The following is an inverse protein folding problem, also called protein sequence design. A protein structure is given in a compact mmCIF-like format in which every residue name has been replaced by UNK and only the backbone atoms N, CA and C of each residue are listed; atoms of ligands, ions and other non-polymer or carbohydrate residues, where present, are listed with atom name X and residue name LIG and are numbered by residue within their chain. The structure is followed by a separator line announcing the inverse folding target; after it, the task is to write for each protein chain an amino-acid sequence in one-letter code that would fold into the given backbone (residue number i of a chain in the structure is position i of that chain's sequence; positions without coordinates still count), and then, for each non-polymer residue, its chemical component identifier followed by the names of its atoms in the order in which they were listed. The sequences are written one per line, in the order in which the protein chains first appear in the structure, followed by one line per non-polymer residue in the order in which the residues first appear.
data_IF_028234376950
#
_entry.id   IF_028234376950
#
_cell.length_a   1.000
_cell.length_b   1.000
_cell.length_c   1.000
_cell.angle_alpha   90.00
_cell.angle_beta   90.00
_cell.angle_gamma   90.00
#
_symmetry.space_group_name_H-M   'P 1'
#
loop_
_entity.id
_entity.type
_entity.pdbx_description
1 polymer ?
#
# COMPACT_ATOMS: atom_id res chain seq x y z
N UNK A 1 0.92 13.72 0.21
CA UNK A 1 -0.50 14.79 0.68
C UNK A 1 -1.82 13.88 0.08
N UNK A 2 -2.77 14.15 0.38
CA UNK A 2 -3.93 14.00 0.40
C UNK A 2 -4.68 13.01 -0.72
N UNK A 3 -3.93 13.79 -1.87
CA UNK A 3 -4.36 13.33 -3.23
C UNK A 3 -3.36 11.82 -3.95
N UNK A 4 -2.50 11.95 -3.29
CA UNK A 4 -1.16 10.73 -3.51
C UNK A 4 0.05 11.50 -3.29
N UNK A 5 1.12 10.60 -3.55
CA UNK A 5 2.59 10.59 -3.82
C UNK A 5 2.83 11.30 -5.17
N UNK A 6 3.78 12.74 -4.65
CA UNK A 6 4.35 13.42 -5.45
C UNK A 6 6.10 13.23 -5.90
N UNK A 7 6.56 12.96 -7.00
CA UNK A 7 7.78 13.05 -7.27
C UNK A 7 8.30 14.66 -7.81
N UNK A 8 9.06 15.55 -6.76
CA UNK A 8 8.98 17.04 -6.73
C UNK A 8 10.63 16.92 -7.62
N UNK A 9 10.93 16.97 -8.74
CA UNK A 9 12.20 17.21 -9.36
C UNK A 9 12.31 18.71 -9.57
N UNK A 10 13.47 19.13 -8.56
CA UNK A 10 14.01 20.37 -8.05
C UNK A 10 15.29 20.64 -9.03
N UNK A 11 15.06 20.30 -10.29
CA UNK A 11 16.41 20.24 -11.78
C UNK A 11 16.01 20.56 -12.87
N UNK A 12 16.51 22.30 -13.44
CA UNK A 12 17.33 22.82 -12.17
C UNK A 12 16.22 23.13 -10.59
N UNK A 13 17.38 23.88 -10.13
CA UNK A 13 16.96 24.18 -8.78
C UNK A 13 16.20 25.12 -8.36
N UNK A 14 14.95 24.84 -7.76
CA UNK A 14 13.69 25.81 -7.84
C UNK A 14 13.96 27.06 -7.08
N UNK A 15 13.66 28.46 -7.10
CA UNK A 15 13.93 29.71 -6.77
C UNK A 15 13.25 30.18 -5.58
N UNK A 16 13.10 30.86 -4.97
CA UNK A 16 11.50 31.71 -4.56
C UNK A 16 12.27 32.87 -3.83
N UNK A 17 11.65 34.25 -4.16
CA UNK A 17 11.26 35.85 -3.28
C UNK A 17 11.14 35.58 -2.33
N UNK A 18 12.08 35.88 -1.27
CA UNK A 18 11.21 36.09 0.00
C UNK A 18 11.16 37.41 0.40
N UNK A 19 10.31 38.10 1.22
CA UNK A 19 10.08 39.23 1.57
C UNK A 19 11.23 39.85 2.67
N UNK A 20 12.08 40.72 2.41
CA UNK A 20 12.71 40.90 3.57
C UNK A 20 11.70 42.36 4.61
N UNK A 21 12.21 42.36 5.24
CA UNK A 21 12.36 43.04 6.85
C UNK A 21 13.15 43.86 6.97
N UNK A 22 13.72 44.27 8.22
CA UNK A 22 14.85 45.31 8.69
C UNK A 22 15.34 44.68 9.95
N UNK A 23 16.63 45.30 9.92
CA UNK A 23 17.91 45.15 11.11
C UNK A 23 17.04 45.18 12.41
N UNK A 24 15.78 45.70 12.86
CA UNK A 24 15.62 45.88 13.71
C UNK A 24 13.91 45.60 13.35
N UNK A 25 13.33 45.33 12.61
CA UNK A 25 11.91 44.68 12.70
C UNK A 25 12.17 43.55 11.34
N UNK A 26 12.88 42.08 12.16
CA UNK A 26 12.70 41.27 10.89
C UNK A 26 11.88 40.27 10.27
N UNK A 27 11.41 40.15 8.85
CA UNK A 27 10.37 39.34 8.38
C UNK A 27 10.07 38.00 8.69
N UNK A 28 9.66 37.01 8.71
CA UNK A 28 9.49 35.87 8.60
C UNK A 28 8.90 35.56 7.64
N UNK A 29 9.50 34.46 6.55
CA UNK A 29 8.66 34.14 5.46
C UNK A 29 8.87 32.22 5.99
N UNK A 30 7.36 31.74 5.39
CA UNK A 30 7.20 30.63 5.41
C UNK A 30 7.15 29.54 4.28
N UNK A 31 8.35 29.26 3.81
CA UNK A 31 8.19 28.34 2.28
C UNK A 31 7.50 27.21 2.56
N UNK A 32 6.60 26.87 1.64
CA UNK A 32 6.14 25.69 1.42
C UNK A 32 5.72 25.35 -0.46
N UNK A 33 5.28 23.84 -0.18
CA UNK A 33 4.93 23.49 -1.10
C UNK A 33 2.78 23.37 -0.97
N UNK A 34 2.21 24.11 -1.48
CA UNK A 34 1.02 24.11 -1.68
C UNK A 34 0.29 22.71 -2.07
N UNK A 35 -0.51 21.60 -1.63
CA UNK A 35 -0.84 20.79 -2.11
C UNK A 35 -2.12 21.21 -3.58
N UNK A 36 -2.92 21.41 -3.77
CA UNK A 36 -3.88 22.52 -4.74
C UNK A 36 -2.78 23.15 -5.99
N UNK A 37 -1.95 23.23 -6.14
CA UNK A 37 -1.44 24.08 -7.04
C UNK A 37 0.16 23.30 -7.16
N UNK A 38 0.48 22.41 -6.24
CA UNK A 38 1.71 21.82 -6.36
C UNK A 38 3.13 22.44 -6.55
N UNK A 39 2.98 23.80 -6.17
CA UNK A 39 3.88 24.60 -6.47
C UNK A 39 4.76 25.05 -5.03
N UNK A 40 6.28 25.93 -5.06
CA UNK A 40 6.82 26.26 -4.30
C UNK A 40 6.50 27.80 -3.83
N UNK A 41 5.84 28.05 -2.85
CA UNK A 41 5.24 29.28 -2.18
C UNK A 41 5.97 29.97 -0.74
N UNK A 42 5.77 31.21 -0.80
CA UNK A 42 6.46 32.34 0.49
C UNK A 42 4.89 33.04 0.54
N UNK A 43 5.18 33.21 1.89
CA UNK A 43 4.25 33.71 2.49
C UNK A 43 4.59 34.34 3.76
N UNK A 44 4.19 35.64 4.08
CA UNK A 44 4.53 36.13 5.00
C UNK A 44 3.38 36.22 6.47
N UNK A 45 2.60 35.56 5.77
CA UNK A 45 1.66 35.12 7.25
C UNK A 45 2.22 33.49 7.37
N UNK A 46 1.47 32.86 8.53
CA UNK A 46 2.05 31.65 9.30
C UNK A 46 1.10 30.20 8.17
N UNK A 47 1.81 29.44 7.85
CA UNK A 47 1.07 28.61 7.68
C UNK A 47 -0.60 28.11 7.16
N UNK A 48 -0.51 28.04 5.66
CA UNK A 48 -2.19 27.85 4.76
C UNK A 48 -2.68 27.22 6.33
N UNK A 49 -4.33 27.58 6.27
CA UNK A 49 -5.19 26.26 6.59
C UNK A 49 -5.21 24.85 6.18
N UNK A 50 -4.77 25.25 4.35
CA UNK A 50 -5.07 24.27 3.06
C UNK A 50 -3.87 23.30 3.48
N UNK A 51 -4.16 22.49 2.85
CA UNK A 51 -2.96 21.03 2.86
C UNK A 51 -1.93 21.71 2.17
N UNK A 52 -0.38 20.97 2.32
CA UNK A 52 0.54 22.19 2.42
C UNK A 52 2.23 21.24 2.81
N UNK A 53 3.13 21.05 2.50
CA UNK A 53 4.11 20.55 2.74
C UNK A 53 5.14 21.63 3.47
N UNK A 54 4.84 22.23 4.59
CA UNK A 54 6.26 22.88 4.98
C UNK A 54 7.94 22.60 4.29
N UNK A 55 8.35 23.37 4.42
CA UNK A 55 9.74 23.58 3.87
C UNK A 55 10.86 24.28 4.36
N UNK A 56 10.45 25.21 4.83
CA UNK A 56 11.31 26.15 5.40
C UNK A 56 10.87 27.60 6.78
N UNK A 57 10.99 27.89 7.76
CA UNK A 57 10.76 29.22 8.14
C UNK A 57 12.47 30.30 8.09
N UNK A 58 12.05 31.16 7.47
CA UNK A 58 13.44 31.86 7.28
C UNK A 58 12.84 33.58 7.55
N UNK A 59 14.04 33.80 8.98
CA UNK A 59 13.91 35.33 9.04
C UNK A 59 14.30 35.90 8.27
N UNK A 60 14.57 36.45 8.01
CA UNK A 60 14.89 38.08 6.88
C UNK A 60 14.95 39.35 7.39
N UNK A 61 15.60 40.48 7.13
CA UNK A 61 16.32 41.32 8.02
C UNK A 61 15.97 42.43 6.64
N UNK A 62 17.00 43.16 6.64
CA UNK A 62 17.38 43.72 5.66
C UNK A 62 17.53 43.03 4.23
N UNK A 63 17.54 43.54 3.11
CA UNK A 63 18.02 42.82 1.68
C UNK A 63 19.75 42.71 1.46
N UNK A 64 20.23 43.81 2.36
CA UNK A 64 21.29 44.14 2.26
C UNK A 64 22.30 42.94 3.58
N UNK A 65 21.65 42.72 4.73
CA UNK A 65 22.22 42.07 5.59
C UNK A 65 22.39 40.59 5.00
N UNK A 66 23.58 39.78 5.63
CA UNK A 66 23.78 38.86 5.51
C UNK A 66 23.41 38.00 6.56
N UNK A 67 22.49 36.79 6.16
CA UNK A 67 21.96 35.66 6.67
C UNK A 67 23.10 34.62 7.16
N UNK A 68 23.45 34.64 8.46
CA UNK A 68 24.12 34.15 9.45
C UNK A 68 23.37 33.22 9.95
N UNK A 69 24.38 32.30 11.02
CA UNK A 69 23.28 31.26 11.54
C UNK A 69 22.55 31.32 12.06
N UNK A 70 21.54 30.50 12.61
CA UNK A 70 20.01 30.05 12.43
C UNK A 70 18.94 31.18 12.15
N UNK A 71 19.70 32.03 10.81
CA UNK A 71 18.71 33.06 10.20
C UNK A 71 17.53 32.22 9.77
N UNK A 72 17.67 31.16 9.80
CA UNK A 72 16.71 29.92 9.09
C UNK A 72 16.19 28.98 9.83
N UNK A 73 15.38 28.23 9.39
CA UNK A 73 14.76 26.88 10.01
C UNK A 73 14.48 25.71 8.75
N UNK A 74 15.25 25.00 8.60
CA UNK A 74 14.85 24.64 7.42
C UNK A 74 13.67 23.14 8.37
N UNK A 75 12.70 22.91 7.48
CA UNK A 75 12.00 21.52 8.06
C UNK A 75 12.67 20.36 7.41
N UNK A 76 13.04 19.27 8.71
CA UNK A 76 13.99 18.33 8.47
C UNK A 76 13.78 16.96 7.56
N UNK A 77 14.10 17.59 6.34
CA UNK A 77 12.90 16.89 5.29
C UNK A 77 14.40 15.90 4.74
N UNK A 78 15.88 16.32 5.02
CA UNK A 78 17.05 15.97 4.69
C UNK A 78 17.18 14.10 5.40
N UNK A 79 16.31 13.79 6.24
CA UNK A 79 16.06 12.28 6.37
C UNK A 79 14.90 11.51 5.32
N UNK A 80 14.01 12.52 4.72
CA UNK A 80 13.24 12.29 4.28
C UNK A 80 12.84 12.06 2.52
N UNK A 81 14.25 12.25 2.58
CA UNK A 81 15.01 12.57 0.69
C UNK A 81 15.45 11.05 0.72
N UNK A 82 15.21 10.71 -0.35
CA UNK A 82 16.34 9.36 -0.85
C UNK A 82 17.20 9.81 -1.50
N UNK A 83 18.00 9.10 -0.77
CA UNK A 83 19.65 9.38 -1.31
C UNK A 83 20.17 8.27 -2.47
N UNK A 84 21.03 8.17 -2.64
CA UNK A 84 21.79 7.42 -4.08
C UNK A 84 21.59 5.79 -3.50
N UNK A 85 21.80 5.87 -2.07
CA UNK A 85 21.39 4.27 -1.38
C UNK A 85 20.18 3.90 -1.07
N UNK A 86 19.31 4.40 -1.17
CA UNK A 86 17.94 4.53 -0.69
C UNK A 86 17.56 4.46 0.46
N UNK A 87 17.88 5.55 0.95
CA UNK A 87 17.51 6.02 2.56
C UNK A 87 16.75 7.33 2.27
N UNK A 88 15.49 7.30 3.75
CA UNK A 88 15.05 7.87 3.94
C UNK A 88 14.09 7.77 4.48
N UNK A 89 12.95 8.96 5.47
CA UNK A 89 12.26 8.44 6.43
C UNK A 89 11.00 8.51 5.70
N UNK A 90 10.66 9.12 4.83
CA UNK A 90 8.83 8.99 4.19
C UNK A 90 9.32 7.64 2.83
N UNK A 91 11.08 7.09 2.24
CA UNK A 91 10.99 5.85 1.95
C UNK A 91 10.57 4.74 2.99
N UNK A 92 11.50 4.88 4.47
CA UNK A 92 10.97 3.87 5.28
C UNK A 92 9.76 3.36 5.85
N UNK A 93 9.39 4.74 6.10
CA UNK A 93 7.82 4.74 6.73
C UNK A 93 7.10 3.68 5.25
N UNK A 94 7.09 4.31 3.85
CA UNK A 94 6.41 3.69 2.66
C UNK A 94 6.63 2.19 2.47
N UNK A 95 7.81 1.93 2.89
CA UNK A 95 8.32 0.24 2.72
C UNK A 95 7.60 -0.77 4.02
N UNK A 96 7.40 0.35 5.05
CA UNK A 96 6.94 -0.61 6.51
C UNK A 96 5.52 -0.29 6.42
N UNK A 97 5.06 0.34 5.40
CA UNK A 97 3.12 0.71 5.41
C UNK A 97 2.83 -0.64 4.61
N UNK A 98 3.79 -0.81 3.30
CA UNK A 98 3.65 -1.33 2.48
C UNK A 98 4.17 -3.34 2.64
N UNK A 99 4.67 -3.31 3.71
CA UNK A 99 5.25 -4.53 4.16
C UNK A 99 3.96 -5.11 5.02
N UNK A 100 2.90 -4.07 5.78
CA UNK A 100 1.69 -4.36 6.54
C UNK A 100 0.34 -4.82 5.75
N UNK A 101 -0.69 -5.67 5.95
CA UNK A 101 -1.67 -6.06 5.22
C UNK A 101 -2.05 -4.25 5.42
N UNK A 102 -3.24 -4.55 4.09
CA UNK A 102 -3.91 -3.23 3.60
C UNK A 102 -5.44 -3.62 4.74
N UNK A 103 -5.74 -2.21 5.16
CA UNK A 103 -6.81 -2.32 6.18
C UNK A 103 -8.02 -2.15 5.29
N UNK A 104 -9.08 -2.85 5.73
CA UNK A 104 -10.22 -2.78 5.03
C UNK A 104 -10.99 -1.69 5.45
N UNK A 105 -11.60 -1.03 4.74
CA UNK A 105 -12.78 0.12 4.10
C UNK A 105 -13.79 0.02 4.26
N UNK A 106 -14.61 -0.14 2.89
CA UNK A 106 -15.72 -0.55 2.21
C UNK A 106 -15.58 -1.75 1.44
N UNK A 107 -16.24 -2.51 1.20
CA UNK A 107 -16.79 -3.57 0.38
C UNK A 107 -16.19 -4.51 0.23
N UNK A 108 -15.63 -5.01 -0.72
CA UNK A 108 -14.50 -6.61 -0.96
C UNK A 108 -15.26 -7.38 -0.38
N UNK A 109 -16.54 -7.55 -0.61
CA UNK A 109 -17.27 -8.64 0.33
C UNK A 109 -17.20 -9.72 -0.82
N UNK A 110 -16.64 -11.29 0.23
CA UNK A 110 -16.47 -12.72 -0.34
C UNK A 110 -17.52 -12.99 -0.21
N UNK A 111 -17.49 -13.72 -1.47
CA UNK A 111 -18.81 -15.00 -1.81
C UNK A 111 -18.33 -16.15 -2.46
N UNK A 112 -18.74 -17.27 -2.12
CA UNK A 112 -18.31 -19.19 -2.68
C UNK A 112 -19.72 -19.41 -3.06
N UNK A 113 -19.31 -19.79 -4.37
CA UNK A 113 -20.82 -20.32 -4.95
C UNK A 113 -19.53 -21.86 -5.04
N UNK A 114 -20.55 -23.20 -5.21
CA UNK A 114 -21.01 -24.38 -4.99
C UNK A 114 -21.92 -24.93 -5.93
N UNK A 115 -21.18 -25.45 -7.17
CA UNK A 115 -22.22 -25.46 -8.29
C UNK A 115 -22.04 -27.33 -8.41
N UNK A 116 -23.20 -28.08 -7.92
CA UNK A 116 -22.96 -29.62 -8.85
C UNK A 116 -22.53 -29.42 -9.81
N UNK A 117 -21.86 -30.71 -10.18
CA UNK A 117 -20.90 -30.71 -11.36
C UNK A 117 -21.47 -32.36 -11.44
N UNK A 118 -22.54 -32.80 -11.88
CA UNK A 118 -23.27 -33.96 -12.19
C UNK A 118 -22.42 -35.39 -11.99
N UNK A 119 -22.35 -35.98 -10.88
CA UNK A 119 -21.51 -36.94 -10.52
C UNK A 119 -19.93 -36.97 -10.28
N UNK A 120 -19.29 -35.59 -10.84
CA UNK A 120 -18.05 -35.25 -10.75
C UNK A 120 -17.81 -34.66 -9.61
N UNK A 121 -16.55 -34.10 -9.29
CA UNK A 121 -16.02 -33.14 -8.19
C UNK A 121 -17.15 -31.39 -8.37
N UNK A 122 -17.68 -30.96 -7.81
CA UNK A 122 -18.76 -30.15 -7.27
C UNK A 122 -17.44 -29.01 -8.23
N UNK A 123 -18.00 -27.66 -8.88
CA UNK A 123 -17.28 -26.56 -8.84
C UNK A 123 -17.37 -25.45 -7.61
N UNK A 124 -16.26 -25.07 -7.39
CA UNK A 124 -15.97 -24.46 -6.43
C UNK A 124 -15.57 -22.80 -6.82
N UNK A 125 -16.09 -21.88 -7.02
CA UNK A 125 -15.82 -20.75 -7.42
C UNK A 125 -16.05 -19.36 -6.20
N UNK A 126 -14.67 -19.08 -6.24
CA UNK A 126 -14.80 -17.71 -5.28
C UNK A 126 -14.81 -15.77 -5.95
N UNK A 127 -15.54 -15.12 -5.63
CA UNK A 127 -15.80 -14.11 -6.28
C UNK A 127 -15.74 -12.89 -4.83
N UNK A 128 -15.14 -12.08 -5.46
CA UNK A 128 -15.58 -10.72 -4.79
C UNK A 128 -16.31 -9.63 -5.15
N UNK A 129 -16.94 -8.52 -4.43
CA UNK A 129 -17.51 -7.64 -4.96
C UNK A 129 -16.37 -6.31 -5.00
N UNK A 130 -16.24 -5.16 -5.61
CA UNK A 130 -15.29 -4.24 -5.37
C UNK A 130 -15.75 -3.40 -4.02
N UNK A 131 -14.38 -2.49 -3.52
CA UNK A 131 -14.58 -2.15 -2.35
C UNK A 131 -13.38 -0.96 -2.51
N UNK A 132 -12.78 -0.97 -1.18
CA UNK A 132 -11.86 0.53 -0.83
C UNK A 132 -10.73 -0.01 0.31
N UNK A 133 -9.36 -0.31 -0.24
CA UNK A 133 -8.65 -0.79 1.02
C UNK A 133 -7.56 -0.03 1.04
N UNK A 134 -7.44 0.83 2.78
CA UNK A 134 -6.58 1.65 2.83
C UNK A 134 -4.47 1.13 3.15
N UNK A 135 -4.05 1.72 2.62
CA UNK A 135 -2.52 1.37 2.52
C UNK A 135 -1.55 2.55 2.05
N UNK A 136 -1.06 3.31 2.67
CA UNK A 136 -0.85 4.57 2.83
C UNK A 136 -1.83 5.66 2.33
N UNK A 137 -2.52 5.22 1.37
CA UNK A 137 -3.47 5.95 0.93
C UNK A 137 -4.83 4.91 0.71
N UNK A 138 -6.16 5.53 -0.05
CA UNK A 138 -7.06 4.23 -0.28
C UNK A 138 -6.71 4.29 -1.82
N UNK A 139 -7.28 2.47 -2.09
CA UNK A 139 -7.07 1.83 -3.03
C UNK A 139 -8.42 1.30 -3.45
N UNK A 140 -8.47 1.71 -4.77
CA UNK A 140 -10.22 0.80 -5.12
C UNK A 140 -9.50 -0.87 -5.24
N UNK A 141 -10.25 -1.46 -4.82
CA UNK A 141 -10.10 -2.91 -5.26
C UNK A 141 -11.39 -3.24 -5.92
N UNK A 142 -11.01 -3.85 -7.29
CA UNK A 142 -12.28 -4.04 -8.65
C UNK A 142 -12.70 -5.35 -7.75
N UNK A 143 -13.78 -5.43 -8.38
CA UNK A 143 -15.34 -6.54 -8.08
C UNK A 143 -14.56 -7.77 -9.23
N UNK A 144 -14.13 -8.92 -8.26
CA UNK A 144 -14.36 -10.32 -9.38
C UNK A 144 -15.21 -11.20 -9.06
N UNK A 145 -15.68 -10.85 -10.55
CA UNK A 145 -16.78 -11.91 -10.68
C UNK A 145 -16.32 -12.62 -11.84
N UNK A 146 -17.77 -14.18 -11.86
CA UNK A 146 -17.60 -14.57 -12.99
C UNK A 146 -17.27 -16.04 -12.43
N UNK A 147 -15.88 -16.13 -13.21
CA UNK A 147 -14.58 -17.37 -12.93
C UNK A 147 -13.38 -17.01 -12.76
N UNK A 148 -12.92 -15.75 -11.80
CA UNK A 148 -11.91 -14.65 -11.47
C UNK A 148 -10.61 -15.56 -11.82
N UNK A 149 -9.64 -15.33 -11.96
CA UNK A 149 -8.18 -15.93 -11.98
C UNK A 149 -7.95 -15.69 -10.52
N UNK A 150 -7.44 -16.67 -9.90
CA UNK A 150 -6.75 -16.98 -8.65
C UNK A 150 -5.62 -17.51 -8.69
N UNK A 151 -4.66 -16.99 -8.16
CA UNK A 151 -3.05 -17.24 -7.98
C UNK A 151 -2.74 -18.08 -7.15
N UNK A 152 -2.31 -18.93 -7.02
CA UNK A 152 -1.55 -20.16 -6.14
C UNK A 152 -0.09 -19.90 -5.88
N UNK A 153 0.19 -19.67 -4.42
CA UNK A 153 1.44 -18.36 -5.05
C UNK A 153 2.40 -19.18 -3.77
N UNK A 154 2.11 -20.18 -3.35
CA UNK A 154 2.69 -21.67 -2.50
C UNK A 154 2.93 -22.96 -2.76
N UNK A 155 2.85 -22.90 -3.88
CA UNK A 155 3.11 -24.65 -4.18
C UNK A 155 4.21 -24.75 -4.44
N UNK A 156 4.45 -26.15 -4.24
CA UNK A 156 6.08 -26.38 -4.23
C UNK A 156 6.90 -27.03 -5.59
N UNK A 157 5.91 -26.93 -6.23
CA UNK A 157 5.79 -27.83 -7.85
C UNK A 157 6.60 -25.95 -8.71
N UNK A 158 5.76 -25.17 -8.61
CA UNK A 158 5.61 -23.92 -9.68
C UNK A 158 5.65 -22.74 -8.46
N UNK A 159 6.45 -21.56 -8.93
CA UNK A 159 6.49 -20.35 -8.65
C UNK A 159 5.12 -19.75 -8.05
N UNK A 160 3.74 -20.01 -9.64
CA UNK A 160 2.46 -19.86 -8.89
C UNK A 160 1.68 -20.46 -10.11
N UNK A 161 0.57 -20.84 -9.68
CA UNK A 161 -0.35 -21.40 -10.77
C UNK A 161 -1.87 -20.86 -10.45
N UNK A 162 -2.81 -20.65 -11.65
CA UNK A 162 -3.95 -20.10 -11.69
C UNK A 162 -4.96 -21.03 -12.02
N UNK A 163 -5.14 -20.89 -10.86
CA UNK A 163 -7.33 -21.78 -10.86
C UNK A 163 -8.23 -20.88 -10.78
N UNK A 164 -9.23 -21.28 -11.69
CA UNK A 164 -10.57 -20.45 -11.14
C UNK A 164 -11.73 -21.20 -10.48
N UNK A 165 -11.48 -22.67 -10.55
CA UNK A 165 -12.10 -23.46 -9.53
C UNK A 165 -11.41 -23.99 -8.35
N UNK A 166 -11.67 -23.55 -7.35
CA UNK A 166 -10.95 -23.70 -5.96
C UNK A 166 -11.07 -25.41 -5.94
N UNK A 167 -11.83 -26.24 -6.17
CA UNK A 167 -11.64 -27.50 -5.91
C UNK A 167 -10.75 -28.17 -7.01
N UNK A 168 -10.14 -27.30 -7.87
CA UNK A 168 -8.85 -27.62 -8.32
C UNK A 168 -7.69 -28.13 -7.74
N UNK A 169 -7.48 -27.55 -6.82
CA UNK A 169 -6.23 -27.53 -5.78
C UNK A 169 -6.26 -28.81 -4.75
N UNK A 170 -5.42 -29.58 -5.83
CA UNK A 170 -5.63 -31.18 -5.12
C UNK A 170 -4.09 -31.90 -4.30
N UNK A 171 -2.98 -30.93 -4.31
CA UNK A 171 -1.98 -30.86 -3.58
C UNK A 171 -1.98 -29.59 -2.06
N UNK A 172 -1.19 -30.10 -1.07
CA UNK A 172 -0.95 -29.04 -0.34
C UNK A 172 0.30 -28.35 -0.75
N UNK A 173 0.58 -27.05 0.23
CA UNK A 173 2.27 -26.57 -0.21
C UNK A 173 3.35 -27.35 -0.76
N UNK A 174 3.11 -28.15 0.09
CA UNK A 174 4.37 -29.81 0.30
C UNK A 174 4.58 -30.58 -0.84
N UNK A 175 3.65 -30.55 -1.80
CA UNK A 175 3.17 -31.31 -2.59
C UNK A 175 2.02 -32.72 -2.16
N UNK A 176 2.07 -32.88 -1.03
CA UNK A 176 0.97 -34.10 -0.95
C UNK A 176 -0.27 -33.74 -1.22
N UNK A 177 -1.41 -35.04 -1.21
CA UNK A 177 -2.57 -35.07 -2.08
C UNK A 177 -3.17 -34.51 -0.84
N UNK A 178 -4.29 -33.57 -0.96
CA UNK A 178 -5.78 -33.62 -0.62
C UNK A 178 -7.14 -34.00 -0.60
N UNK A 179 -6.69 -34.33 -1.89
CA UNK A 179 -8.27 -35.52 -2.16
C UNK A 179 -8.65 -36.36 -1.14
N UNK A 180 -10.09 -35.98 -1.30
CA UNK A 180 -10.90 -36.33 -0.18
C UNK A 180 -10.57 -35.90 1.50
N UNK A 181 -9.87 -35.19 1.42
CA UNK A 181 -9.28 -34.68 2.68
C UNK A 181 -10.36 -33.03 2.85
N UNK A 182 -10.32 -32.66 4.17
CA UNK A 182 -10.82 -31.19 4.69
C UNK A 182 -9.34 -30.78 5.04
N UNK A 183 -9.45 -29.66 4.22
CA UNK A 183 -8.59 -28.24 4.77
C UNK A 183 -9.13 -26.93 4.63
N UNK A 184 -8.42 -25.44 4.97
CA UNK A 184 -8.84 -24.65 4.94
C UNK A 184 -7.62 -23.90 3.99
N UNK A 185 -8.06 -22.79 3.37
CA UNK A 185 -7.11 -21.97 2.10
C UNK A 185 -7.25 -20.22 3.01
N UNK A 186 -6.50 -19.74 2.74
CA UNK A 186 -6.17 -18.64 2.92
C UNK A 186 -5.87 -17.73 1.45
N UNK A 187 -7.52 -16.59 1.12
CA UNK A 187 -7.43 -15.92 -0.06
C UNK A 187 -7.23 -14.53 0.19
N UNK A 188 -6.64 -13.54 -0.52
CA UNK A 188 -6.08 -12.42 -0.04
C UNK A 188 -5.88 -11.68 -1.20
N UNK A 189 -6.22 -10.73 -1.90
CA UNK A 189 -6.04 -9.46 -2.49
C UNK A 189 -4.51 -9.33 -2.19
N UNK A 190 -4.30 -8.41 -4.14
CA UNK A 190 -3.03 -7.38 -3.99
C UNK A 190 -3.93 -6.47 -4.28
N UNK A 191 -3.43 -5.02 -4.06
CA UNK A 191 -4.23 -3.63 -4.26
C UNK A 191 -2.89 -2.99 -5.19
N UNK A 192 -3.19 -2.57 -6.25
CA UNK A 192 -2.46 -1.64 -6.79
C UNK A 192 -3.13 -0.74 -7.12
N UNK A 193 -2.34 0.59 -7.54
CA UNK A 193 -2.38 1.79 -7.83
C UNK A 193 -3.25 1.68 -9.29
N UNK A 194 -2.86 0.93 -10.10
CA UNK A 194 -3.83 0.34 -11.37
C UNK A 194 -4.63 -0.67 -11.13
N UNK A 195 -6.26 -0.30 -10.72
CA UNK A 195 -6.75 -1.29 -10.25
C UNK A 195 -7.32 -2.58 -11.28
N UNK A 196 -6.32 -2.60 -12.19
CA UNK A 196 -6.54 -3.63 -13.45
C UNK A 196 -5.28 -4.93 -13.18
N UNK A 197 -3.96 -4.17 -12.20
CA UNK A 197 -3.56 -5.32 -12.09
C UNK A 197 -3.60 -5.90 -10.57
N UNK A 198 -4.72 -5.05 -9.90
CA UNK A 198 -5.01 -5.90 -8.85
C UNK A 198 -5.55 -7.62 -8.90
N UNK A 199 -5.14 -8.38 -8.15
CA UNK A 199 -5.04 -10.33 -8.08
C UNK A 199 -5.60 -10.77 -7.10
N UNK A 200 -6.76 -11.66 -7.04
CA UNK A 200 -6.63 -12.70 -5.78
C UNK A 200 -5.95 -13.94 -5.96
N UNK A 201 -5.25 -13.99 -4.78
CA UNK A 201 -4.33 -14.62 -4.33
C UNK A 201 -4.78 -15.71 -3.62
N UNK A 202 -3.96 -17.13 -3.75
CA UNK A 202 -4.38 -18.20 -2.42
C UNK A 202 -3.29 -18.77 -1.95
N UNK A 203 -3.27 -18.98 -0.76
CA UNK A 203 -2.53 -19.98 -0.17
C UNK A 203 -2.96 -21.52 -0.16
N UNK A 204 -1.84 -22.28 -0.42
CA UNK A 204 -2.01 -23.44 -0.02
C UNK A 204 -1.96 -23.81 1.34
N UNK A 205 -2.77 -24.67 2.48
CA UNK A 205 -2.17 -25.10 3.72
C UNK A 205 -1.14 -25.94 3.17
N UNK A 206 -0.07 -26.30 4.46
CA UNK A 206 0.66 -27.23 4.62
C UNK A 206 0.25 -28.23 4.93
N UNK A 207 -0.77 -29.02 5.19
CA UNK A 207 -1.48 -29.88 5.46
C UNK A 207 -3.06 -30.50 5.64
N UNK A 208 -3.82 -31.28 5.69
CA UNK A 208 -5.14 -31.63 6.16
C UNK A 208 -5.40 -32.32 6.53
N UNK A 209 -6.92 -32.86 6.94
CA UNK A 209 -7.79 -33.72 7.70
C UNK A 209 -8.48 -34.54 7.45
N UNK A 210 -8.83 -35.92 7.89
CA UNK A 210 -9.41 -36.50 7.80
C UNK A 210 -10.83 -36.13 8.11
N UNK A 211 -11.39 -35.46 8.55
CA UNK A 211 -12.96 -35.11 8.84
C UNK A 211 -13.02 -33.67 9.27
N UNK A 212 -14.12 -32.90 9.30
CA UNK A 212 -14.23 -31.79 9.26
C UNK A 212 -14.19 -31.06 10.60
N UNK A 213 -14.83 -32.00 11.61
CA UNK A 213 -14.22 -31.81 12.85
C UNK A 213 -12.72 -31.65 13.47
N UNK A 214 -12.30 -32.12 12.66
CA UNK A 214 -10.56 -31.96 13.35
C UNK A 214 -10.07 -31.15 12.55
N UNK A 215 -10.45 -30.60 11.81
CA UNK A 215 -10.05 -28.99 10.63
C UNK A 215 -10.49 -28.07 11.60
N UNK A 216 -11.81 -27.96 11.98
CA UNK A 216 -12.22 -27.10 13.10
C UNK A 216 -12.02 -27.10 14.52
N UNK A 217 -11.25 -27.72 14.92
CA UNK A 217 -10.87 -28.35 16.18
C UNK A 217 -9.18 -27.72 16.16
N UNK A 218 -8.50 -28.06 15.39
CA UNK A 218 -6.94 -27.32 15.23
C UNK A 218 -7.01 -26.19 15.05
N UNK A 219 -6.69 -25.04 16.40
CA UNK A 219 -6.53 -23.52 16.07
C UNK A 219 -5.65 -22.96 14.72
N UNK A 220 -4.31 -24.19 14.46
CA UNK A 220 -3.49 -23.37 13.33
C UNK A 220 -3.90 -23.93 11.60
N UNK A 221 -5.04 -24.55 11.80
CA UNK A 221 -5.70 -25.33 10.46
C UNK A 221 -4.75 -25.56 9.14
N UNK A 222 -3.62 -25.77 9.43
CA UNK A 222 -2.58 -25.91 8.66
C UNK A 222 -2.36 -24.76 7.71
N UNK A 223 -3.46 -23.55 7.87
CA UNK A 223 -3.48 -22.28 6.59
C UNK A 223 -2.83 -20.84 7.36
N UNK A 224 -1.88 -20.97 6.65
CA UNK A 224 -0.76 -19.51 7.02
C UNK A 224 -0.96 -18.75 6.17
N UNK A 225 -0.79 -17.46 6.21
CA UNK A 225 -0.85 -16.17 5.60
C UNK A 225 0.87 -15.81 5.19
N UNK A 226 1.08 -16.37 3.74
CA UNK A 226 2.78 -15.90 3.05
C UNK A 226 2.57 -15.14 2.23
N UNK A 227 2.95 -14.26 1.76
CA UNK A 227 3.63 -13.36 1.01
C UNK A 227 4.67 -13.61 -0.09
N UNK A 228 4.60 -14.52 -1.37
CA UNK A 228 6.04 -14.90 -2.27
C UNK A 228 6.80 -13.69 -2.12
N UNK A 229 8.01 -14.52 -1.82
CA UNK A 229 9.42 -13.31 -1.77
C UNK A 229 9.97 -13.53 -3.41
#
# INVERSE_FOLDING_TARGET
FSDGFYAWDTTPADTITLTAGSDVSPQYNYVYFLQSTKTLTASTVSWPATEHAPIAVVLCQSAASLQTDNAYLLHAWNDDVVDSNNNGHVLDINFWIRSQHATWETGVAPTLTITPNGGAADNVIFTSASGVVLQLHEHVFPAFAGTPDIYTVNDSATAYNIVTDLNALLTDSTGASMSGKYFSLVIWGVANENTTDCKLMVNLPSGSYNSSSNLTADSSKFADFSIPS
#
